data_IF_320154957952
#
_entry.id   IF_320154957952
#
_cell.length_a   1.000
_cell.length_b   1.000
_cell.length_c   1.000
_cell.angle_alpha   90.00
_cell.angle_beta   90.00
_cell.angle_gamma   90.00
#
_symmetry.space_group_name_H-M   'P 1'
#
loop_
_entity.id
_entity.type
_entity.pdbx_description
1 polymer ?
#
# COMPACT_ATOMS: atom_id res chain seq x y z
N UNK A 1 7.54 -13.05 19.41
CA UNK A 1 6.42 -12.25 19.02
C UNK A 1 5.20 -12.79 18.72
N UNK A 2 4.00 -12.76 19.66
CA UNK A 2 2.75 -13.96 18.64
C UNK A 2 2.20 -13.36 18.32
N UNK A 3 1.62 -11.90 17.68
CA UNK A 3 1.09 -11.37 16.73
C UNK A 3 2.05 -10.45 15.99
N UNK A 4 1.70 -10.30 14.64
CA UNK A 4 2.22 -9.16 13.50
C UNK A 4 1.06 -8.35 12.80
N UNK A 5 1.23 -7.24 12.48
CA UNK A 5 0.11 -6.61 12.69
C UNK A 5 0.56 -5.72 11.03
N UNK A 6 -0.37 -5.79 9.89
CA UNK A 6 0.14 -5.36 8.51
C UNK A 6 -1.40 -4.30 7.83
N UNK A 7 -0.55 -2.95 7.23
CA UNK A 7 -1.94 -2.32 6.99
C UNK A 7 -1.76 -2.57 5.72
N UNK A 8 -2.74 -2.24 4.82
CA UNK A 8 -2.76 -2.65 3.59
C UNK A 8 -4.15 -2.40 2.77
N UNK A 9 -4.51 -2.27 1.56
CA UNK A 9 -5.77 -1.72 0.78
C UNK A 9 -6.27 -3.24 0.58
N UNK A 10 -5.42 -3.91 0.34
CA UNK A 10 -6.52 -5.26 -0.41
C UNK A 10 -6.83 -4.84 -1.64
N UNK A 11 -6.70 -3.99 -2.42
CA UNK A 11 -7.48 -3.54 -3.99
C UNK A 11 -6.68 -3.56 -5.23
N UNK A 12 -7.01 -4.71 -6.03
CA UNK A 12 -7.30 -5.94 -4.80
C UNK A 12 -6.50 -6.89 -4.16
N UNK A 13 -7.11 -8.18 -3.58
CA UNK A 13 -5.85 -9.00 -2.99
C UNK A 13 -5.72 -9.85 -4.25
N UNK A 14 -3.80 -10.28 -4.00
CA UNK A 14 -3.35 -11.04 -4.91
C UNK A 14 -2.36 -11.70 -4.33
N UNK A 15 -1.54 -12.26 -5.18
CA UNK A 15 -0.25 -13.65 -4.77
C UNK A 15 0.79 -12.66 -4.01
N UNK A 16 0.99 -11.36 -4.09
CA UNK A 16 1.62 -10.59 -3.35
C UNK A 16 1.38 -10.12 -1.97
N UNK A 17 0.17 -10.29 -1.96
CA UNK A 17 -0.27 -9.94 -0.35
C UNK A 17 -0.35 -10.91 0.52
N UNK A 18 -0.23 -12.21 -0.19
CA UNK A 18 -0.47 -13.59 0.86
C UNK A 18 1.38 -13.42 0.82
N UNK A 19 2.03 -13.60 0.02
CA UNK A 19 3.37 -13.41 0.04
C UNK A 19 3.84 -12.59 1.40
N UNK A 20 3.12 -11.54 1.67
CA UNK A 20 3.62 -10.52 2.66
C UNK A 20 2.73 -10.98 3.67
N UNK A 21 1.94 -11.80 3.50
CA UNK A 21 0.71 -12.08 5.07
C UNK A 21 1.95 -13.42 5.53
N UNK A 22 2.34 -14.24 4.91
CA UNK A 22 4.13 -15.34 5.14
C UNK A 22 4.57 -14.79 5.92
N UNK A 23 5.43 -13.96 4.87
CA UNK A 23 6.92 -13.69 5.24
C UNK A 23 6.59 -12.92 6.35
N UNK A 24 5.20 -12.28 7.01
CA UNK A 24 4.87 -11.36 8.20
C UNK A 24 5.44 -11.89 9.10
N UNK A 25 4.77 -13.57 9.09
CA UNK A 25 4.68 -14.37 10.16
C UNK A 25 6.31 -14.96 10.61
N UNK A 26 6.57 -15.43 9.26
CA UNK A 26 8.09 -16.11 9.44
C UNK A 26 9.31 -14.76 9.98
N UNK A 27 9.00 -13.85 9.28
CA UNK A 27 10.19 -12.43 9.70
C UNK A 27 10.00 -12.58 11.35
N UNK A 28 9.01 -12.11 11.37
CA UNK A 28 8.82 -12.41 13.27
C UNK A 28 8.81 -12.87 13.81
N UNK A 29 8.41 -14.17 13.55
CA UNK A 29 8.14 -15.51 14.00
C UNK A 29 6.53 -15.67 15.07
N UNK A 30 5.74 -14.78 14.33
CA UNK A 30 4.52 -14.38 14.76
C UNK A 30 3.24 -16.08 14.55
N UNK A 31 2.50 -15.96 15.00
CA UNK A 31 1.94 -16.87 14.91
C UNK A 31 0.66 -16.29 14.43
N UNK A 32 0.38 -15.16 14.65
CA UNK A 32 -1.16 -14.55 14.37
C UNK A 32 -0.93 -13.62 13.29
N UNK A 33 -1.89 -13.19 12.17
CA UNK A 33 -1.69 -12.07 11.88
C UNK A 33 -2.79 -10.95 11.42
N UNK A 34 -2.63 -10.16 12.39
CA UNK A 34 -4.19 -9.06 11.99
C UNK A 34 -3.45 -8.00 10.78
N UNK A 35 -4.31 -7.87 10.04
CA UNK A 35 -4.25 -7.02 8.83
C UNK A 35 -5.47 -5.97 9.32
N UNK A 36 -5.14 -4.46 9.28
CA UNK A 36 -5.90 -3.49 9.05
C UNK A 36 -6.12 -2.80 7.75
N UNK A 37 -7.23 -3.02 7.09
CA UNK A 37 -7.27 -2.72 5.90
C UNK A 37 -8.39 -1.59 5.61
N UNK A 38 -8.43 -0.78 4.43
CA UNK A 38 -9.35 0.49 3.69
C UNK A 38 -10.43 -0.32 3.89
N UNK A 39 -11.43 0.46 4.15
CA UNK A 39 -12.67 -0.14 4.28
C UNK A 39 -13.10 0.06 2.46
N UNK A 40 -14.15 1.10 2.32
CA UNK A 40 -15.32 0.70 0.94
C UNK A 40 -14.41 2.15 0.39
N UNK A 41 -13.28 3.06 0.51
CA UNK A 41 -12.89 3.87 -0.26
C UNK A 41 -11.39 3.75 0.03
N UNK A 42 -10.57 4.24 -0.62
CA UNK A 42 -8.62 3.69 -0.94
C UNK A 42 -8.09 5.53 -0.12
N UNK A 43 -6.87 4.87 -0.14
CA UNK A 43 -6.02 6.23 0.28
C UNK A 43 -6.06 7.30 -0.77
N UNK A 44 -6.46 6.88 -2.21
CA UNK A 44 -6.47 7.57 -3.12
C UNK A 44 -7.79 8.45 -3.79
N UNK A 45 -8.04 7.93 -2.82
CA UNK A 45 -10.06 8.73 -2.88
C UNK A 45 -10.95 7.77 -3.87
N UNK A 46 -10.57 6.82 -4.25
CA UNK A 46 -11.16 6.36 -5.20
C UNK A 46 -12.42 4.99 -4.38
N UNK A 47 -13.14 4.26 -5.49
CA UNK A 47 -13.81 3.45 -4.25
C UNK A 47 -12.58 2.20 -4.23
N UNK A 48 -12.58 0.97 -3.55
CA UNK A 48 -12.45 0.08 -3.51
C UNK A 48 -12.62 -1.39 -4.76
N UNK A 49 -12.14 -1.94 -5.53
CA UNK A 49 -12.44 -2.34 -6.75
C UNK A 49 -13.68 -3.59 -6.02
N UNK A 50 -13.18 -4.10 -5.17
CA UNK A 50 -14.19 -5.00 -4.43
C UNK A 50 -14.99 -4.57 -2.64
N UNK A 51 -15.75 -4.99 -2.75
CA UNK A 51 -16.15 -4.85 -1.19
C UNK A 51 -15.34 -5.23 0.00
N UNK A 52 -15.34 -4.68 1.08
CA UNK A 52 -14.38 -5.14 2.19
C UNK A 52 -14.74 -6.17 2.66
N UNK A 53 -16.06 -6.72 2.49
CA UNK A 53 -16.35 -8.08 3.61
C UNK A 53 -15.43 -8.93 2.56
N UNK A 54 -15.75 -8.84 1.38
CA UNK A 54 -15.06 -9.89 -0.30
C UNK A 54 -13.66 -9.83 0.14
N UNK A 55 -12.81 -8.69 0.25
CA UNK A 55 -11.53 -8.07 0.53
C UNK A 55 -10.79 -8.83 1.77
N UNK A 56 -11.56 -9.00 2.88
CA UNK A 56 -11.62 -9.41 4.30
C UNK A 56 -11.39 -11.07 3.85
N UNK A 57 -12.32 -11.81 3.57
CA UNK A 57 -12.70 -12.85 3.01
C UNK A 57 -11.23 -13.42 2.37
N UNK A 58 -11.13 -12.76 1.48
CA UNK A 58 -9.62 -13.35 1.19
C UNK A 58 -7.97 -12.92 1.89
N UNK A 59 -8.38 -12.26 2.22
CA UNK A 59 -6.97 -11.93 3.51
C UNK A 59 -7.37 -13.24 4.85
N UNK A 60 -8.18 -13.26 4.82
CA UNK A 60 -8.46 -14.39 5.93
C UNK A 60 -8.28 -15.57 5.30
N UNK A 61 -8.35 -16.07 4.13
CA UNK A 61 -8.17 -17.17 3.29
C UNK A 61 -6.63 -17.37 3.08
N UNK A 62 -6.07 -16.42 2.81
CA UNK A 62 -4.55 -16.35 2.73
C UNK A 62 -3.99 -15.90 3.49
N UNK A 63 -4.52 -16.51 4.88
CA UNK A 63 -3.86 -16.31 6.20
C UNK A 63 -3.29 -15.56 7.06
N UNK A 64 -4.54 -14.41 6.72
CA UNK A 64 -4.88 -13.70 8.39
C UNK A 64 -5.36 -14.19 9.32
N UNK A 65 -5.42 -13.61 10.16
CA UNK A 65 -6.22 -14.48 11.59
C UNK A 65 -7.44 -13.27 12.07
N UNK A 66 -7.22 -11.99 12.23
CA UNK A 66 -8.27 -10.93 12.02
C UNK A 66 -8.18 -10.01 11.02
N UNK A 67 -9.00 -9.37 10.64
CA UNK A 67 -8.62 -8.71 9.82
C UNK A 67 -9.65 -7.10 10.38
N UNK A 68 -8.97 -6.41 10.40
CA UNK A 68 -10.01 -5.09 11.07
C UNK A 68 -10.32 -3.56 10.20
N UNK A 69 -11.25 -3.18 10.53
CA UNK A 69 -10.98 -1.68 9.16
C UNK A 69 -10.84 -0.09 9.80
N UNK A 70 -10.09 0.27 8.64
CA UNK A 70 -9.50 1.77 9.39
C UNK A 70 -11.04 3.15 8.61
N UNK A 71 -10.86 3.45 9.54
CA UNK A 71 -12.11 4.74 9.43
C UNK A 71 -11.65 5.06 8.20
N UNK A 72 -12.87 5.57 7.55
CA UNK A 72 -12.71 6.05 6.37
C UNK A 72 -12.16 7.70 6.08
N UNK A 73 -12.62 8.30 6.85
CA UNK A 73 -11.39 9.95 7.06
C UNK A 73 -10.06 9.33 7.37
N UNK A 74 -9.94 8.25 7.79
CA UNK A 74 -7.76 8.11 7.91
C UNK A 74 -7.36 7.16 6.17
N UNK A 75 -8.50 5.93 6.16
CA UNK A 75 -8.33 5.77 4.54
C UNK A 75 -8.24 6.27 3.37
N UNK A 76 -8.93 7.63 3.46
CA UNK A 76 -8.62 8.20 1.90
C UNK A 76 -7.87 9.63 2.21
N UNK A 77 -7.37 9.62 3.35
CA UNK A 77 -6.32 11.14 3.74
C UNK A 77 -4.92 10.61 3.44
N UNK A 78 -3.79 11.50 3.86
CA UNK A 78 -2.56 11.94 3.32
C UNK A 78 -1.90 10.29 4.00
N UNK A 79 -0.97 10.15 3.32
CA UNK A 79 -0.06 8.95 3.67
C UNK A 79 -0.01 8.87 5.14
N UNK A 80 0.77 10.47 5.58
CA UNK A 80 0.75 10.40 7.25
C UNK A 80 -0.77 10.46 8.10
N UNK A 81 -1.96 10.54 7.75
CA UNK A 81 -2.74 10.20 8.56
C UNK A 81 -3.25 8.53 8.45
N UNK A 82 -2.90 7.90 7.65
CA UNK A 82 -3.36 6.94 6.99
C UNK A 82 -2.34 5.78 7.99
N UNK A 83 -1.22 6.21 7.79
CA UNK A 83 0.12 5.39 8.80
C UNK A 83 0.01 5.48 10.45
N UNK A 84 -0.68 7.22 10.81
CA UNK A 84 -0.78 6.99 11.97
C UNK A 84 -2.17 6.77 12.45
N UNK A 85 -3.49 6.40 11.58
CA UNK A 85 -4.67 5.49 12.30
C UNK A 85 -4.34 4.23 12.22
N UNK A 86 -3.54 3.70 11.29
CA UNK A 86 -3.43 2.72 11.09
C UNK A 86 -2.23 1.76 12.32
N UNK A 87 -1.49 2.56 12.73
CA UNK A 87 -0.58 2.57 13.89
C UNK A 87 -1.33 2.67 15.19
N UNK A 88 -2.16 3.88 15.27
CA UNK A 88 -2.67 3.58 16.23
C UNK A 88 -3.75 2.57 16.99
N UNK A 89 -4.89 1.85 15.51
CA UNK A 89 -5.56 0.94 15.65
C UNK A 89 -4.49 -0.39 16.11
N UNK A 90 -3.57 -0.72 15.39
CA UNK A 90 -2.76 -1.90 16.07
C UNK A 90 -2.54 -1.68 17.33
N UNK A 91 -1.71 -0.67 17.87
CA UNK A 91 -1.34 -0.60 18.93
C UNK A 91 -2.26 -0.68 20.29
N UNK A 92 -3.78 0.19 19.53
CA UNK A 92 -4.85 -0.28 20.94
C UNK A 92 -5.60 -1.20 20.77
N UNK A 93 -5.53 -2.36 19.78
CA UNK A 93 -5.68 -4.00 20.02
C UNK A 93 -4.97 -4.08 21.47
N UNK A 94 -3.63 -3.99 21.83
CA UNK A 94 -2.95 -4.53 22.55
C UNK A 94 -2.36 -5.58 22.56
N UNK A 95 -2.59 -6.32 21.62
CA UNK A 95 -2.70 -7.53 21.27
C UNK A 95 -1.53 -7.96 20.14
N UNK A 96 -0.79 -6.93 19.71
CA UNK A 96 -0.17 -6.80 17.69
C UNK A 96 1.55 -6.77 18.75
N UNK A 97 2.80 -6.89 18.42
CA UNK A 97 3.59 -6.85 18.72
C UNK A 97 4.64 -6.15 17.75
N UNK A 98 4.76 -6.64 16.20
CA UNK A 98 4.94 -5.70 15.43
C UNK A 98 4.26 -5.39 14.31
N UNK A 99 4.77 -4.03 13.65
CA UNK A 99 4.29 -4.16 12.77
C UNK A 99 4.64 -3.99 11.35
N UNK A 100 4.92 -4.95 10.15
CA UNK A 100 5.36 -5.61 9.03
C UNK A 100 5.02 -4.88 8.13
N UNK A 101 5.33 -4.18 6.96
CA UNK A 101 5.35 -3.51 5.84
C UNK A 101 6.25 -3.93 4.85
N UNK A 102 6.00 -3.60 3.16
CA UNK A 102 6.52 -3.94 2.31
C UNK A 102 7.43 -2.73 1.63
N UNK A 103 8.78 -2.91 1.45
CA UNK A 103 9.58 -1.75 1.20
C UNK A 103 10.61 -1.97 -0.23
N UNK A 104 10.80 -1.43 -1.17
CA UNK A 104 11.27 -1.09 -2.10
C UNK A 104 13.37 -1.65 -1.61
N UNK A 105 13.43 -1.09 -1.08
CA UNK A 105 15.10 -1.61 -0.46
C UNK A 105 15.35 -2.81 1.00
N UNK A 106 14.22 -2.89 1.64
CA UNK A 106 14.16 -4.08 2.30
C UNK A 106 15.17 -4.21 3.55
N UNK A 107 15.52 -2.78 3.81
CA UNK A 107 16.83 -2.21 5.13
C UNK A 107 15.61 -1.36 5.93
N UNK A 108 15.68 -2.05 7.14
CA UNK A 108 15.23 -1.19 8.30
C UNK A 108 15.58 0.29 8.60
N UNK A 109 16.59 -0.03 8.30
CA UNK A 109 17.70 1.04 9.24
C UNK A 109 17.52 2.43 8.47
N UNK A 110 17.42 2.67 7.17
CA UNK A 110 17.69 3.99 6.60
C UNK A 110 16.08 4.52 6.63
N UNK A 111 14.96 3.62 6.82
CA UNK A 111 13.55 4.35 7.43
C UNK A 111 13.51 4.40 8.34
N UNK A 112 13.77 3.73 9.61
CA UNK A 112 14.14 4.57 10.92
C UNK A 112 14.55 5.38 10.66
N UNK A 113 15.58 5.99 10.43
CA UNK A 113 16.59 7.18 10.33
C UNK A 113 15.73 8.25 9.54
N UNK A 114 15.82 7.89 8.48
CA UNK A 114 14.39 9.08 7.74
C UNK A 114 13.16 9.37 8.55
N UNK A 115 12.31 8.27 9.34
CA UNK A 115 11.50 8.49 9.86
C UNK A 115 12.02 9.45 11.27
N UNK A 116 12.74 9.05 12.18
CA UNK A 116 13.55 9.56 13.69
C UNK A 116 13.59 11.12 12.72
N UNK A 117 14.21 11.45 11.25
CA UNK A 117 14.46 13.06 11.00
C UNK A 117 13.13 13.49 11.09
N UNK A 118 12.36 12.98 10.68
CA UNK A 118 11.18 13.78 10.41
C UNK A 118 9.88 13.53 11.54
N UNK A 119 10.16 12.36 12.82
CA UNK A 119 9.07 12.50 13.80
C UNK A 119 9.97 13.74 14.98
N UNK A 120 11.42 14.11 14.87
CA UNK A 120 11.80 14.83 15.67
C UNK A 120 11.19 16.64 15.60
N UNK A 121 10.51 16.57 14.17
CA UNK A 121 10.50 17.97 13.85
C UNK A 121 11.48 18.96 13.92
N UNK A 122 12.68 18.97 13.86
CA UNK A 122 14.22 19.79 14.16
C UNK A 122 13.56 21.41 13.62
N UNK A 123 14.18 22.27 14.29
CA UNK A 123 14.07 24.03 13.92
C UNK A 123 15.20 23.82 12.53
N UNK A 124 16.30 22.87 12.63
CA UNK A 124 16.82 22.69 11.32
C UNK A 124 16.08 22.10 10.19
N UNK A 125 15.66 20.88 10.19
CA UNK A 125 14.22 20.63 9.13
C UNK A 125 13.58 21.48 8.86
N UNK A 126 12.93 22.39 9.81
CA UNK A 126 11.75 23.22 9.35
C UNK A 126 12.73 24.45 8.48
N UNK A 127 13.79 25.13 8.80
CA UNK A 127 14.16 26.03 8.07
C UNK A 127 14.85 25.95 6.74
N UNK A 128 15.05 24.38 6.63
CA UNK A 128 15.82 24.03 5.55
C UNK A 128 14.10 23.65 4.48
N UNK A 129 13.25 23.11 4.98
CA UNK A 129 11.63 22.67 4.29
C UNK A 129 11.50 24.47 3.66
N UNK A 130 11.30 25.21 4.90
CA UNK A 130 10.96 27.00 4.27
C UNK A 130 11.77 27.06 3.61
N UNK A 131 12.95 26.96 3.03
CA UNK A 131 13.82 27.73 2.45
C UNK A 131 13.51 27.00 1.10
N UNK A 132 13.44 25.65 1.09
CA UNK A 132 13.29 24.91 -0.23
C UNK A 132 11.79 25.26 -1.20
N UNK A 133 10.57 26.07 0.37
CA UNK A 133 9.46 26.29 -0.74
C UNK A 133 9.69 27.86 -1.21
N UNK A 134 10.25 28.73 -0.63
CA UNK A 134 10.84 29.71 -1.33
C UNK A 134 11.13 29.96 -2.77
N UNK A 135 12.22 28.59 -2.59
CA UNK A 135 12.61 28.40 -4.04
C UNK A 135 11.51 27.38 -5.30
N UNK A 136 10.55 27.55 -4.83
CA UNK A 136 9.33 26.88 -5.68
C UNK A 136 9.20 25.44 -5.57
N UNK A 137 10.34 25.27 -4.64
CA UNK A 137 9.81 22.83 -4.61
C UNK A 137 8.37 23.34 -3.92
N UNK A 138 7.83 21.92 -4.50
CA UNK A 138 6.67 21.27 -3.79
C UNK A 138 6.99 20.92 -2.64
N UNK A 139 6.02 20.91 -1.83
CA UNK A 139 6.12 20.34 0.11
C UNK A 139 7.04 19.04 -0.04
N UNK A 140 6.31 17.89 -0.79
CA UNK A 140 7.19 16.37 -1.09
C UNK A 140 8.63 16.77 -1.41
N UNK A 141 9.16 17.78 -2.06
CA UNK A 141 10.37 18.00 -2.87
C UNK A 141 11.15 18.96 -1.78
N UNK A 142 10.63 19.95 -1.12
CA UNK A 142 11.22 20.51 -0.01
C UNK A 142 11.61 19.33 0.92
N UNK A 143 10.91 18.27 1.41
CA UNK A 143 11.03 17.28 2.51
C UNK A 143 11.88 16.56 2.27
N UNK A 144 12.27 16.54 0.83
CA UNK A 144 13.13 15.23 0.50
C UNK A 144 14.12 16.25 0.55
N UNK A 145 14.46 17.16 -0.35
CA UNK A 145 16.10 18.46 -0.23
C UNK A 145 16.18 17.93 0.99
N UNK A 146 15.43 18.61 1.97
CA UNK A 146 15.44 19.00 3.22
C UNK A 146 16.49 17.32 4.12
N UNK A 147 15.90 16.30 3.98
CA UNK A 147 16.48 15.45 4.27
C UNK A 147 17.66 14.89 4.06
N UNK A 148 17.88 14.93 2.68
CA UNK A 148 19.21 14.29 1.77
C UNK A 148 20.13 15.47 2.38
N UNK A 149 19.78 16.81 2.92
CA UNK A 149 20.86 18.12 3.39
C UNK A 149 21.27 17.62 4.90
N UNK A 150 20.51 17.39 5.53
CA UNK A 150 20.94 16.60 6.86
C UNK A 150 21.59 15.53 7.03
N UNK A 151 21.14 14.12 6.44
CA UNK A 151 22.11 13.24 6.42
C UNK A 151 23.31 13.18 6.10
N UNK A 152 23.54 14.52 5.88
CA UNK A 152 25.30 14.53 5.45
C UNK A 152 25.70 13.28 4.69
N UNK A 153 25.49 12.89 3.72
CA UNK A 153 26.15 11.64 3.22
C UNK A 153 27.45 11.67 2.65
N UNK A 154 28.19 10.39 3.30
CA UNK A 154 29.50 10.69 3.31
C UNK A 154 30.14 9.65 1.87
N UNK A 155 28.97 9.01 1.21
CA UNK A 155 29.26 8.42 -0.26
C UNK A 155 28.63 8.97 -1.32
N UNK A 156 29.09 8.56 -2.33
CA UNK A 156 27.64 8.61 -3.40
C UNK A 156 26.86 7.34 -3.81
N UNK A 157 27.15 6.04 -2.92
CA UNK A 157 26.73 5.15 -3.00
C UNK A 157 25.57 5.07 -1.55
N UNK A 158 25.61 5.94 -0.85
CA UNK A 158 24.87 6.78 0.15
C UNK A 158 24.02 7.34 0.04
N UNK A 159 24.04 8.58 -0.74
CA UNK A 159 23.22 9.33 -1.87
C UNK A 159 22.47 8.08 -2.41
N UNK A 160 23.03 7.93 -3.43
CA UNK A 160 22.01 7.14 -4.41
C UNK A 160 20.60 6.19 -3.46
N UNK A 161 21.40 5.40 -2.45
CA UNK A 161 20.29 4.76 -1.64
C UNK A 161 19.17 5.84 -1.25
N UNK A 162 19.63 6.84 -0.44
CA UNK A 162 18.21 8.04 0.26
C UNK A 162 17.92 8.76 -1.75
N UNK A 163 17.71 8.85 -2.05
CA UNK A 163 17.32 8.99 -3.49
C UNK A 163 16.43 8.12 -4.01
N UNK A 164 16.86 7.22 -3.79
CA UNK A 164 15.76 5.83 -4.10
C UNK A 164 14.58 5.68 -3.09
N UNK A 165 15.45 5.69 -2.02
CA UNK A 165 14.49 5.72 -0.60
C UNK A 165 13.65 6.62 -0.27
N UNK A 166 13.47 7.88 -1.09
CA UNK A 166 12.46 9.01 -0.76
C UNK A 166 12.25 8.88 -2.22
N UNK A 167 11.98 8.33 -3.15
CA UNK A 167 11.64 8.44 -4.59
C UNK A 167 10.38 7.37 -4.54
N UNK A 168 10.71 6.28 -3.25
CA UNK A 168 9.75 4.67 -4.45
C UNK A 168 8.60 5.24 -2.97
N UNK A 169 7.55 4.92 -3.43
CA UNK A 169 6.40 5.13 -2.62
C UNK A 169 6.18 4.18 -1.51
N UNK A 170 6.10 3.28 -2.03
CA UNK A 170 6.28 1.98 -0.82
C UNK A 170 7.29 2.30 0.50
N UNK A 171 8.48 2.85 0.15
CA UNK A 171 9.84 3.54 1.32
C UNK A 171 9.35 4.17 1.73
N UNK A 172 8.26 5.36 1.23
CA UNK A 172 7.47 6.73 2.19
C UNK A 172 6.74 6.30 2.77
N UNK A 173 5.70 4.96 2.45
CA UNK A 173 4.95 4.71 3.36
C UNK A 173 5.62 3.95 4.41
N UNK A 174 6.72 3.49 4.91
CA UNK A 174 7.01 2.82 5.66
C UNK A 174 7.60 3.80 6.17
N UNK A 175 8.05 5.00 5.79
CA UNK A 175 8.81 6.24 6.89
C UNK A 175 7.90 6.86 7.54
N UNK A 176 6.51 7.00 7.26
CA UNK A 176 4.89 7.37 7.53
C UNK A 176 5.22 6.71 9.03
N UNK A 177 5.07 5.09 8.72
CA UNK A 177 4.92 4.19 9.75
C UNK A 177 5.76 3.92 10.66
N UNK A 178 6.97 4.47 10.59
CA UNK A 178 7.73 4.45 11.32
C UNK A 178 7.73 5.70 12.29
N UNK A 179 7.41 7.00 11.38
CA UNK A 179 7.51 8.10 12.16
C UNK A 179 6.06 8.10 12.85
N UNK A 180 5.40 7.40 12.65
CA UNK A 180 3.67 7.50 13.69
C UNK A 180 3.84 6.39 14.86
N UNK A 181 4.73 4.83 14.69
CA UNK A 181 5.17 4.37 15.61
C UNK A 181 6.06 5.35 16.64
N UNK A 182 7.29 6.39 16.49
CA UNK A 182 8.06 7.28 17.14
C UNK A 182 7.23 8.30 17.76
N UNK A 183 6.19 8.88 17.25
CA UNK A 183 5.77 10.05 17.57
C UNK A 183 3.96 9.26 18.52
N UNK A 184 3.67 8.63 18.61
CA UNK A 184 2.78 7.98 19.48
C UNK A 184 3.53 6.97 20.57
N UNK A 185 4.46 6.91 20.11
CA UNK A 185 5.40 6.06 21.31
C UNK A 185 4.78 4.33 20.99
N UNK A 186 4.25 4.46 20.51
CA UNK A 186 3.61 2.59 19.66
C UNK A 186 4.75 1.67 20.49
N UNK A 187 4.36 0.85 21.11
CA UNK A 187 5.10 -0.48 21.41
C UNK A 187 5.42 -1.44 20.28
N UNK A 188 4.83 -1.42 18.68
CA UNK A 188 4.86 -1.41 17.74
C UNK A 188 6.45 -1.58 17.51
N UNK A 189 6.87 -2.76 17.08
CA UNK A 189 8.15 -2.96 16.57
C UNK A 189 8.02 -3.07 15.00
N UNK A 190 8.88 -2.12 14.56
CA UNK A 190 8.73 -2.19 12.70
C UNK A 190 9.65 -3.27 11.90
N UNK A 191 9.12 -3.87 11.27
CA UNK A 191 9.67 -5.04 10.05
C UNK A 191 9.04 -4.84 8.85
N UNK A 192 10.90 -4.72 8.45
CA UNK A 192 10.34 -4.56 6.59
C UNK A 192 10.69 -6.10 5.91
N UNK A 193 9.81 -6.01 4.68
CA UNK A 193 10.21 -7.15 3.92
C UNK A 193 10.82 -6.39 2.41
N UNK A 194 11.32 -7.01 1.74
CA UNK A 194 12.24 -6.65 0.43
C UNK A 194 10.83 -7.50 -0.42
N UNK A 195 9.95 -5.88 -1.40
CA UNK A 195 9.19 -6.22 -2.67
C UNK A 195 9.60 -7.25 -3.45
N UNK A 196 8.60 -7.98 -3.64
CA UNK A 196 9.21 -9.18 -4.82
C UNK A 196 7.88 -8.78 -6.14
N UNK A 197 8.47 -8.31 -7.55
CA UNK A 197 7.72 -8.30 -8.49
C UNK A 197 8.01 -7.08 -9.01
N UNK A 198 7.08 -6.01 -10.22
CA UNK A 198 7.10 -5.23 -11.04
C UNK A 198 7.30 -4.31 -10.08
N UNK A 199 7.98 -3.36 -11.00
CA UNK A 199 7.95 -1.93 -9.65
C UNK A 199 6.20 -0.96 -10.12
N UNK A 200 6.14 -0.32 -9.04
CA UNK A 200 5.02 0.22 -8.66
C UNK A 200 4.26 0.79 -9.99
N UNK A 201 5.01 1.46 -11.09
CA UNK A 201 4.88 2.22 -12.00
C UNK A 201 4.83 0.78 -13.96
N UNK A 202 5.17 -0.24 -13.45
CA UNK A 202 5.13 -1.23 -14.95
C UNK A 202 3.73 -1.56 -15.16
N UNK A 203 3.25 -1.10 -16.37
CA UNK A 203 1.68 -1.32 -16.39
C UNK A 203 2.42 -3.12 -17.21
N UNK A 204 1.44 -3.49 -17.22
CA UNK A 204 1.05 -4.88 -17.82
C UNK A 204 1.15 -6.16 -16.88
N UNK A 205 0.76 -7.52 -17.49
CA UNK A 205 0.94 -8.51 -17.25
C UNK A 205 2.36 -9.30 -17.93
N UNK A 206 3.43 -9.23 -16.80
CA UNK A 206 4.83 -9.75 -17.41
C UNK A 206 4.57 -11.45 -16.80
N UNK A 207 4.89 -12.77 -17.80
CA UNK A 207 5.08 -14.14 -17.80
C UNK A 207 6.48 -13.89 -16.65
N UNK A 208 5.42 -14.64 -15.39
CA UNK A 208 7.00 -15.14 -14.52
C UNK A 208 7.15 -13.88 -12.94
N UNK A 209 6.67 -12.71 -13.24
CA UNK A 209 6.74 -11.87 -12.42
C UNK A 209 5.47 -11.54 -11.73
N UNK A 210 5.13 -11.15 -10.41
CA UNK A 210 3.87 -10.67 -9.97
C UNK A 210 3.29 -9.75 -9.98
N UNK A 211 1.87 -9.46 -10.51
CA UNK A 211 1.22 -8.25 -11.63
C UNK A 211 0.87 -7.12 -10.27
N UNK A 212 1.20 -6.01 -10.49
CA UNK A 212 0.86 -4.83 -9.61
C UNK A 212 -0.96 -5.13 -9.51
N UNK A 213 -1.35 -4.95 -7.72
CA UNK A 213 -2.90 -4.75 -7.48
C UNK A 213 -3.38 -3.42 -8.75
N UNK A 214 -2.54 -2.33 -9.44
CA UNK A 214 -3.02 -1.78 -9.94
C UNK A 214 -3.30 -2.06 -12.01
N UNK A 215 -2.30 -3.28 -11.79
CA UNK A 215 -2.51 -3.85 -12.74
C UNK A 215 -3.41 -4.94 -13.44
N UNK A 216 -3.86 -5.18 -12.31
CA UNK A 216 -4.99 -6.59 -11.98
C UNK A 216 -6.21 -5.30 -11.70
N UNK A 217 -6.61 -4.11 -11.77
CA UNK A 217 -7.75 -3.18 -11.50
C UNK A 217 -7.69 -2.78 -12.86
N UNK A 218 -7.40 -2.63 -13.59
CA UNK A 218 -7.21 -2.16 -14.68
C UNK A 218 -7.50 -2.84 -15.59
N UNK A 219 -7.02 -4.20 -15.62
CA UNK A 219 -7.99 -5.61 -16.66
C UNK A 219 -9.26 -5.99 -16.28
N UNK A 220 -9.53 -5.82 -14.68
CA UNK A 220 -11.22 -6.00 -14.23
C UNK A 220 -11.88 -4.79 -14.52
N UNK A 221 -11.54 -3.48 -14.47
CA UNK A 221 -12.35 -2.44 -14.66
C UNK A 221 -12.70 -2.38 -16.59
N UNK A 222 -11.97 -2.89 -17.37
CA UNK A 222 -11.98 -3.35 -18.49
C UNK A 222 -13.17 -4.38 -18.76
N UNK A 223 -13.02 -5.19 -18.20
CA UNK A 223 -14.25 -6.29 -18.42
C UNK A 223 -15.78 -6.01 -17.82
N UNK A 224 -15.72 -4.85 -17.46
CA UNK A 224 -16.77 -4.46 -16.75
C UNK A 224 -17.54 -3.07 -17.58
N UNK A 225 -16.39 -2.72 -18.62
CA UNK A 225 -16.98 -1.78 -19.46
C UNK A 225 -17.06 0.32 -18.95
N UNK A 226 -16.11 -0.18 -17.54
CA UNK A 226 -16.14 1.07 -17.26
C UNK A 226 -15.14 2.36 -17.62
N UNK A 227 -14.79 2.29 -18.87
CA UNK A 227 -13.99 2.81 -19.35
C UNK A 227 -14.92 3.25 -20.61
N UNK A 228 -14.97 4.57 -20.59
CA UNK A 228 -16.07 5.11 -21.50
C UNK A 228 -15.69 5.21 -22.86
N UNK A 229 -14.60 4.79 -23.94
CA UNK A 229 -13.39 4.85 -24.71
C UNK A 229 -13.87 3.72 -25.61
N UNK A 230 -14.72 2.87 -25.02
CA UNK A 230 -15.04 1.22 -25.70
C UNK A 230 -16.66 1.15 -26.25
N UNK A 231 -16.93 2.53 -26.02
CA UNK A 231 -18.40 2.64 -26.97
C UNK A 231 -17.77 3.15 -28.59
N UNK A 232 -17.44 2.32 -29.51
CA UNK A 232 -17.56 2.50 -30.60
C UNK A 232 -18.89 2.44 -31.25
N UNK A 233 -19.65 3.51 -32.01
CA UNK A 233 -20.60 3.34 -33.11
C UNK A 233 -20.89 2.01 -33.42
N UNK A 234 -20.29 1.28 -33.82
CA UNK A 234 -20.59 -0.24 -34.18
C UNK A 234 -20.64 -1.23 -33.45
N UNK A 235 -21.52 -1.51 -33.11
CA UNK A 235 -22.93 -2.54 -31.86
C UNK A 235 -21.77 -3.35 -31.71
N UNK A 236 -20.52 -3.44 -31.47
CA UNK A 236 -20.17 -4.81 -31.08
C UNK A 236 -20.00 -5.79 -30.29
N UNK A 237 -20.39 -6.45 -30.02
CA UNK A 237 -20.73 -7.51 -29.11
C UNK A 237 -19.70 -7.32 -28.13
N UNK A 238 -19.88 -7.80 -26.68
CA UNK A 238 -18.73 -7.70 -25.86
C UNK A 238 -18.13 -8.51 -26.16
N UNK A 239 -16.93 -8.75 -26.27
CA UNK A 239 -15.61 -9.52 -26.60
C UNK A 239 -15.78 -10.77 -25.95
N UNK A 240 -15.73 -11.80 -26.93
CA UNK A 240 -16.00 -13.32 -26.39
C UNK A 240 -15.50 -13.39 -24.81
N UNK A 241 -16.08 -14.02 -24.03
CA UNK A 241 -15.90 -14.58 -22.70
C UNK A 241 -14.21 -15.04 -22.69
N UNK A 242 -13.62 -14.30 -23.02
CA UNK A 242 -11.98 -14.56 -22.59
C UNK A 242 -11.99 -14.62 -21.13
N UNK A 243 -12.28 -15.96 -20.28
CA UNK A 243 -12.46 -15.74 -18.73
C UNK A 243 -11.37 -15.46 -18.69
N UNK A 244 -11.27 -14.02 -17.65
CA UNK A 244 -10.12 -13.51 -17.28
C UNK A 244 -9.97 -13.42 -16.37
N UNK A 245 -10.59 -14.49 -15.31
CA UNK A 245 -10.14 -15.07 -14.39
C UNK A 245 -9.32 -16.33 -14.53
N UNK A 246 -9.02 -16.79 -16.03
CA UNK A 246 -8.03 -17.56 -16.59
C UNK A 246 -6.49 -16.34 -16.66
N UNK A 247 -6.94 -15.45 -17.24
CA UNK A 247 -5.26 -14.44 -17.32
C UNK A 247 -5.31 -14.10 -16.06
N UNK A 248 -5.93 -14.15 -15.19
CA UNK A 248 -5.51 -13.79 -13.63
C UNK A 248 -4.93 -14.53 -12.57
N UNK A 249 -5.27 -15.90 -12.93
CA UNK A 249 -4.74 -17.38 -12.23
C UNK A 249 -3.71 -17.50 -11.99
N UNK A 250 -2.73 -17.03 -12.99
CA UNK A 250 -1.05 -17.16 -12.13
C UNK A 250 -0.66 -15.55 -11.13
N UNK A 251 -1.56 -15.01 -11.28
CA UNK A 251 -1.40 -13.44 -10.03
C UNK A 251 -2.38 -13.81 -8.74
N UNK A 252 -3.68 -14.43 -8.95
CA UNK A 252 -4.41 -14.88 -7.55
C UNK A 252 -3.94 -16.12 -7.12
N UNK A 253 -3.85 -15.91 -5.71
CA UNK A 253 -4.10 -17.32 -4.90
C UNK A 253 -4.86 -18.50 -5.58
N UNK A 254 -5.28 -19.50 -6.10
CA UNK A 254 -5.82 -20.28 -6.33
C UNK A 254 -7.57 -20.26 -5.37
N UNK A 255 -7.08 -20.26 -4.02
CA UNK A 255 -7.66 -20.33 -3.00
C UNK A 255 -9.02 -19.28 -3.00
N UNK A 256 -8.51 -18.64 -3.63
CA UNK A 256 -9.28 -16.65 -3.52
C UNK A 256 -9.94 -16.80 -5.19
N UNK A 257 -9.72 -17.65 -6.21
CA UNK A 257 -10.46 -17.52 -6.96
C UNK A 257 -12.11 -17.68 -7.49
N UNK A 258 -12.37 -18.29 -6.49
CA UNK A 258 -14.08 -18.36 -6.07
C UNK A 258 -14.69 -16.88 -6.04
N UNK A 259 -13.95 -16.47 -5.17
CA UNK A 259 -14.14 -15.24 -4.50
C UNK A 259 -14.24 -14.00 -5.63
N UNK A 260 -13.17 -13.99 -6.28
CA UNK A 260 -13.29 -12.88 -6.63
C UNK A 260 -14.62 -13.21 -8.41
N UNK A 261 -15.02 -14.51 -8.26
CA UNK A 261 -16.44 -14.76 -9.84
C UNK A 261 -17.45 -14.32 -8.88
N UNK A 262 -17.59 -14.39 -7.18
CA UNK A 262 -18.79 -13.80 -6.40
C UNK A 262 -18.66 -12.37 -6.38
N UNK A 263 -17.67 -11.39 -6.42
CA UNK A 263 -17.47 -10.12 -6.14
C UNK A 263 -17.97 -9.42 -7.96
N UNK A 264 -18.42 -8.42 -7.78
CA UNK A 264 -18.84 -7.67 -8.72
C UNK A 264 -17.91 -6.57 -8.82
N UNK A 265 -16.67 -6.33 -9.54
CA UNK A 265 -15.90 -5.03 -9.51
C UNK A 265 -16.57 -3.51 -9.79
N UNK A 266 -16.17 -2.59 -8.88
CA UNK A 266 -16.83 -1.49 -8.98
C UNK A 266 -15.80 -0.23 -9.72
N UNK A 267 -16.71 0.52 -9.72
CA UNK A 267 -15.51 1.53 -11.06
C UNK A 267 -15.91 2.65 -10.80
N UNK A 268 -15.34 3.74 -10.74
CA UNK A 268 -15.75 5.16 -10.29
C UNK A 268 -17.01 5.60 -11.02
N UNK A 269 -17.33 5.39 -12.38
CA UNK A 269 -18.52 5.25 -12.81
C UNK A 269 -19.88 4.41 -12.65
N UNK A 270 -19.53 3.72 -11.66
CA UNK A 270 -20.81 3.40 -10.48
C UNK A 270 -21.55 4.27 -9.98
N UNK A 271 -20.88 5.38 -9.54
CA UNK A 271 -21.46 6.38 -8.44
C UNK A 271 -21.35 7.87 -9.33
N UNK A 272 -21.60 7.62 -10.33
CA UNK A 272 -21.57 8.67 -11.76
C UNK A 272 -23.19 9.35 -11.38
N UNK A 273 -24.18 8.38 -11.03
CA UNK A 273 -25.69 8.69 -11.15
C UNK A 273 -25.89 9.50 -9.69
N UNK A 274 -24.68 9.26 -8.87
CA UNK A 274 -24.82 9.22 -7.29
C UNK A 274 -24.83 11.03 -7.15
N UNK A 275 -24.01 11.57 -8.34
CA UNK A 275 -22.93 13.00 -8.69
C UNK A 275 -24.00 14.05 -9.31
N UNK A 276 -25.15 13.32 -10.11
CA UNK A 276 -26.29 14.19 -10.41
C UNK A 276 -27.43 14.45 -9.99
#
# INVERSE_FOLDING_TARGET
MDTVGIIAEYNPFHSGHRFHIQQAKARTGARYCVAAISGSFVQRGGPAIYDKYLRTRMALTCGADLVVELPSLFATGSAEDFAACGVALLSGLGAVDALCFGSEEGAIEPILQAASLLADESPQLSALMKEYIRQGASWPQARNRALLALVQSPSQEHLQLWNRLLGSPNNLLGIEYCKAILRQKSPLTPVTIKRQGSGYLEKGLEEGRQASASALREILERQEGCFPEGRGEDGLKPAEDRDILSQLSSHIPAEILPLYRQGRPLCLDDFSLLLH
#
